data_IF_948615835204
#
_entry.id   IF_948615835204
#
_cell.length_a   1.000
_cell.length_b   1.000
_cell.length_c   1.000
_cell.angle_alpha   90.00
_cell.angle_beta   90.00
_cell.angle_gamma   90.00
#
_symmetry.space_group_name_H-M   'P 1'
#
loop_
_entity.id
_entity.type
_entity.pdbx_description
1 polymer ?
#
# COMPACT_ATOMS: atom_id res chain seq x y z
N UNK A 1 -17.70 -6.80 -29.55
CA UNK A 1 -16.87 -6.02 -28.72
C UNK A 1 -17.67 -6.23 -27.73
N UNK A 2 -17.32 -7.13 -26.31
CA UNK A 2 -18.18 -6.75 -25.02
C UNK A 2 -17.26 -5.90 -24.30
N UNK A 3 -18.05 -4.79 -23.87
CA UNK A 3 -17.86 -3.67 -22.65
C UNK A 3 -17.81 -4.63 -21.56
N UNK A 4 -16.19 -4.73 -20.89
CA UNK A 4 -16.11 -5.34 -20.02
C UNK A 4 -16.58 -4.03 -19.14
N UNK A 5 -17.15 -3.71 -18.26
CA UNK A 5 -17.87 -2.55 -17.19
C UNK A 5 -16.86 -3.60 -16.34
N UNK A 6 -15.88 -2.63 -16.16
CA UNK A 6 -15.16 -2.23 -14.93
C UNK A 6 -15.95 -1.92 -13.38
N UNK A 7 -16.10 -2.92 -12.60
CA UNK A 7 -17.30 -2.78 -11.57
C UNK A 7 -16.16 -1.26 -10.82
N UNK A 8 -16.88 -0.36 -10.80
CA UNK A 8 -16.42 0.79 -10.16
C UNK A 8 -16.42 0.53 -9.19
N UNK A 9 -14.71 0.67 -8.30
CA UNK A 9 -15.01 0.01 -6.86
C UNK A 9 -14.33 1.65 -6.02
N UNK A 10 -15.69 2.21 -5.58
CA UNK A 10 -15.46 2.96 -4.50
C UNK A 10 -14.57 2.94 -3.13
N UNK A 11 -13.38 3.22 -3.16
CA UNK A 11 -11.96 2.71 -1.94
C UNK A 11 -12.19 3.35 -0.81
N UNK A 12 -13.27 4.67 -0.99
CA UNK A 12 -13.95 4.99 0.22
C UNK A 12 -14.60 4.26 1.26
N UNK A 13 -15.73 3.90 0.55
CA UNK A 13 -16.88 2.78 0.93
C UNK A 13 -16.02 1.38 1.32
N UNK A 14 -14.88 0.62 0.07
CA UNK A 14 -14.59 0.11 1.03
C UNK A 14 -13.84 -0.49 2.05
N UNK A 15 -12.94 0.55 2.44
CA UNK A 15 -11.74 0.87 2.99
C UNK A 15 -13.17 0.96 5.09
N UNK A 16 -14.05 1.82 4.44
CA UNK A 16 -15.50 1.77 5.79
C UNK A 16 -15.55 0.41 6.17
N UNK A 17 -16.00 -0.55 4.58
CA UNK A 17 -16.68 -1.41 5.16
C UNK A 17 -15.51 -2.74 5.69
N UNK A 18 -14.70 -2.49 5.12
CA UNK A 18 -13.36 -3.79 6.17
C UNK A 18 -12.77 -3.19 6.75
N UNK A 19 -13.38 -2.50 7.37
CA UNK A 19 -12.78 -2.39 9.08
C UNK A 19 -13.10 -3.85 10.03
N UNK A 20 -11.77 -3.69 10.59
CA UNK A 20 -11.90 -5.21 11.46
C UNK A 20 -11.82 -6.31 10.74
N UNK A 21 -11.81 -6.34 9.09
CA UNK A 21 -11.72 -7.49 8.70
C UNK A 21 -9.92 -8.04 8.51
N UNK A 22 -9.94 -9.22 7.62
CA UNK A 22 -8.65 -9.72 6.84
C UNK A 22 -8.06 -9.07 5.90
N UNK A 23 -6.98 -7.69 6.03
CA UNK A 23 -6.45 -7.13 4.73
C UNK A 23 -5.60 -8.18 3.68
N UNK A 24 -6.00 -8.53 2.81
CA UNK A 24 -4.76 -9.07 1.70
C UNK A 24 -4.39 -8.31 1.18
N UNK A 25 -3.19 -7.96 0.91
CA UNK A 25 -2.41 -7.16 0.25
C UNK A 25 -1.50 -7.96 -0.57
N UNK A 26 -1.65 -7.28 -2.10
CA UNK A 26 -1.00 -7.24 -3.23
C UNK A 26 -0.17 -6.52 -3.54
N UNK A 27 1.48 -7.39 -3.59
CA UNK A 27 2.07 -5.77 -4.02
C UNK A 27 2.52 -6.38 -5.42
N UNK A 28 2.74 -4.73 -6.37
CA UNK A 28 2.88 -4.94 -7.83
C UNK A 28 3.99 -4.94 -7.97
N UNK A 29 5.05 -5.20 -9.15
CA UNK A 29 6.36 -5.23 -9.48
C UNK A 29 6.98 -4.01 -9.49
N UNK A 30 6.12 -2.75 -10.19
CA UNK A 30 6.18 -1.52 -9.99
C UNK A 30 6.70 -0.93 -8.45
N UNK A 31 6.36 -1.39 -7.02
CA UNK A 31 6.08 -0.74 -5.93
C UNK A 31 7.35 -2.01 -5.46
N UNK A 32 7.41 -2.88 -5.58
CA UNK A 32 8.48 -3.69 -5.25
C UNK A 32 10.04 -2.67 -5.83
N UNK A 33 9.84 -2.54 -6.80
CA UNK A 33 10.94 -1.63 -7.86
C UNK A 33 11.41 -0.45 -7.25
N UNK A 34 9.88 0.18 -7.34
CA UNK A 34 10.30 1.72 -6.24
C UNK A 34 10.80 1.28 -5.14
N UNK A 35 10.12 0.29 -4.19
CA UNK A 35 10.83 0.61 -2.70
C UNK A 35 12.41 0.37 -2.70
N UNK A 36 13.17 -0.68 -3.37
CA UNK A 36 14.37 -1.39 -4.01
C UNK A 36 15.24 0.14 -4.31
N UNK A 37 14.84 0.61 -5.51
CA UNK A 37 15.77 1.60 -5.33
C UNK A 37 15.77 2.81 -4.26
N UNK A 38 14.55 3.10 -3.47
CA UNK A 38 15.24 4.01 -1.97
C UNK A 38 15.53 3.28 -1.34
N UNK A 39 15.76 2.50 -1.37
CA UNK A 39 16.63 1.56 0.37
C UNK A 39 18.09 1.09 -0.09
N UNK A 40 18.13 0.92 -1.67
CA UNK A 40 19.68 0.45 -2.06
C UNK A 40 20.60 1.11 -1.70
N UNK A 41 20.39 2.76 -1.28
CA UNK A 41 21.18 3.46 -0.74
C UNK A 41 21.42 3.60 0.40
N UNK A 42 20.76 3.25 1.08
CA UNK A 42 20.86 2.44 2.56
C UNK A 42 21.54 1.08 2.80
N UNK A 43 21.32 0.16 2.02
CA UNK A 43 22.24 -1.27 2.45
C UNK A 43 22.25 -2.26 1.13
N UNK A 44 22.96 -2.94 1.00
CA UNK A 44 23.63 -3.24 0.12
C UNK A 44 23.17 -5.23 -0.22
N UNK A 45 22.26 -5.35 0.74
CA UNK A 45 21.31 -6.29 -0.33
C UNK A 45 19.95 -6.37 1.11
N UNK A 46 18.66 -6.47 0.76
CA UNK A 46 17.46 -6.18 1.14
C UNK A 46 17.21 -7.23 0.99
N UNK A 47 16.93 -8.40 2.28
CA UNK A 47 16.16 -9.43 2.03
C UNK A 47 14.75 -9.38 2.06
N UNK A 48 14.03 -10.15 1.03
CA UNK A 48 12.06 -9.98 1.14
C UNK A 48 11.66 -10.20 1.77
N UNK A 49 12.37 -10.84 3.07
CA UNK A 49 11.58 -10.50 4.55
C UNK A 49 10.84 -9.30 5.12
N UNK A 50 12.85 -8.48 5.16
CA UNK A 50 12.80 -7.17 5.93
C UNK A 50 11.76 -6.02 4.61
N UNK A 51 11.38 -6.14 3.84
CA UNK A 51 10.63 -5.88 3.01
C UNK A 51 8.88 -5.75 3.37
N UNK A 52 8.55 -7.20 3.44
CA UNK A 52 7.61 -7.78 3.52
C UNK A 52 7.20 -7.47 5.43
N UNK A 53 7.77 -7.33 6.40
CA UNK A 53 8.09 -7.02 7.76
C UNK A 53 7.81 -5.17 7.87
N UNK A 54 8.46 -4.47 6.94
CA UNK A 54 8.28 -3.45 6.69
C UNK A 54 6.96 -2.76 6.28
N UNK A 55 6.54 -3.28 5.09
CA UNK A 55 5.18 -3.25 4.70
C UNK A 55 4.10 -3.43 5.61
N UNK A 56 4.37 -4.35 6.57
CA UNK A 56 3.19 -5.24 7.26
C UNK A 56 2.95 -3.98 8.16
N UNK A 57 4.13 -3.69 8.80
CA UNK A 57 4.16 -2.43 9.99
C UNK A 57 3.52 -0.88 9.11
N UNK A 58 3.72 -0.72 7.84
CA UNK A 58 3.23 0.69 7.47
C UNK A 58 1.43 0.16 7.42
N UNK A 59 0.69 -1.01 6.45
CA UNK A 59 -0.11 -1.57 6.63
C UNK A 59 -0.93 -1.29 8.44
N UNK A 60 -0.78 -1.88 8.76
CA UNK A 60 -0.79 -2.04 10.75
C UNK A 60 -0.80 -0.99 11.17
N UNK A 61 -0.07 0.15 10.97
CA UNK A 61 0.31 1.07 11.76
C UNK A 61 0.41 2.48 11.15
N UNK A 62 0.03 2.34 9.75
CA UNK A 62 -0.50 3.81 8.74
C UNK A 62 -1.59 4.29 9.36
N UNK A 63 -1.90 5.32 9.13
CA UNK A 63 -2.61 6.54 8.83
C UNK A 63 -3.47 6.67 7.05
N UNK A 64 -4.66 5.57 7.34
CA UNK A 64 -5.27 5.74 5.95
C UNK A 64 -6.08 6.62 5.69
N UNK A 65 -6.43 7.39 3.92
CA UNK A 65 -6.65 8.43 3.45
C UNK A 65 -7.43 7.72 2.35
N UNK A 66 -8.62 7.56 1.98
CA UNK A 66 -9.29 7.21 0.92
C UNK A 66 -10.08 8.26 0.03
N UNK A 67 -9.33 8.44 -1.27
CA UNK A 67 -10.44 9.11 -2.85
C UNK A 67 -11.20 7.80 -3.13
N UNK A 68 -12.16 8.43 -4.22
CA UNK A 68 -12.56 6.94 -5.22
C UNK A 68 -11.79 5.88 -5.82
N UNK A 69 -10.63 6.27 -5.85
CA UNK A 69 -10.00 5.67 -7.07
C UNK A 69 -8.65 5.57 -6.57
N UNK A 70 -8.15 5.72 -4.94
CA UNK A 70 -7.03 5.23 -4.46
C UNK A 70 -7.15 5.52 -2.74
N UNK A 71 -6.61 4.63 -2.16
CA UNK A 71 -5.78 5.01 -0.62
C UNK A 71 -4.75 4.99 -0.43
N UNK A 72 -4.15 5.81 0.10
CA UNK A 72 -3.30 6.37 0.68
C UNK A 72 -3.15 6.22 2.36
N UNK A 73 -2.05 5.27 2.50
CA UNK A 73 -1.39 4.94 4.09
C UNK A 73 -0.09 5.71 3.94
N UNK A 74 -0.40 6.86 5.16
CA UNK A 74 0.61 7.63 5.73
C UNK A 74 1.25 6.76 6.90
N UNK A 75 2.59 6.56 6.96
CA UNK A 75 3.45 5.87 7.89
C UNK A 75 4.55 7.02 8.16
N UNK A 76 5.01 6.89 9.01
CA UNK A 76 6.48 8.05 9.27
C UNK A 76 7.44 7.78 8.86
N UNK A 77 7.53 6.89 7.94
CA UNK A 77 8.99 5.89 7.38
C UNK A 77 8.40 6.68 5.53
N UNK A 78 7.25 5.85 5.34
CA UNK A 78 6.80 5.49 3.69
C UNK A 78 5.36 5.82 3.96
N UNK A 79 5.02 6.05 2.73
CA UNK A 79 4.09 6.51 2.19
C UNK A 79 3.49 5.52 1.12
N UNK A 80 2.42 5.06 0.73
CA UNK A 80 2.11 3.86 0.15
C UNK A 80 0.79 4.27 -0.51
N UNK A 81 0.57 4.25 -1.82
CA UNK A 81 -0.27 4.46 -2.83
C UNK A 81 -1.04 2.90 -3.31
N UNK A 82 -2.20 2.67 -3.00
CA UNK A 82 -2.74 1.63 -3.21
C UNK A 82 -4.30 1.72 -3.70
N UNK A 83 -5.10 0.76 -3.96
CA UNK A 83 -6.61 0.48 -4.31
C UNK A 83 -7.19 -0.69 -3.62
N UNK A 84 -8.03 -0.97 -3.94
CA UNK A 84 -8.54 -2.43 -3.42
C UNK A 84 -9.01 -2.73 -5.57
N UNK A 85 -8.60 -4.15 -5.33
CA UNK A 85 -9.23 -4.50 -6.07
C UNK A 85 -10.06 -5.85 -6.00
N UNK A 86 -11.44 -5.78 -5.93
CA UNK A 86 -12.11 -6.94 -5.30
C UNK A 86 -11.40 -7.29 -3.89
N UNK A 87 -11.12 -8.36 -3.51
CA UNK A 87 -10.78 -8.75 -2.30
C UNK A 87 -9.47 -8.09 -1.90
N UNK A 88 -8.69 -7.57 -2.71
CA UNK A 88 -6.99 -7.32 -2.55
C UNK A 88 -7.01 -5.86 -2.43
N UNK A 89 -5.91 -5.36 -1.37
CA UNK A 89 -5.39 -4.08 -1.64
C UNK A 89 -4.24 -4.34 -2.65
N UNK A 90 -4.41 -3.60 -3.62
CA UNK A 90 -3.30 -3.90 -4.30
C UNK A 90 -2.22 -2.41 -4.19
N UNK A 91 -0.75 -2.57 -4.20
CA UNK A 91 0.01 -1.65 -3.37
C UNK A 91 0.54 -1.02 -5.03
N UNK A 92 0.51 -0.28 -5.04
CA UNK A 92 0.36 0.61 -6.48
C UNK A 92 2.34 0.75 -6.36
N UNK A 93 2.23 2.26 -5.67
CA UNK A 93 4.00 2.75 -5.17
C UNK A 93 3.55 3.13 -3.83
N UNK A 94 5.27 3.28 -3.96
CA UNK A 94 5.62 3.70 -2.05
C UNK A 94 6.48 4.98 -2.52
N UNK A 95 6.82 6.00 -1.28
CA UNK A 95 7.81 7.25 -1.51
C UNK A 95 7.84 7.53 0.20
N UNK A 96 9.62 7.80 0.58
CA UNK A 96 9.51 8.43 1.87
C UNK A 96 8.59 9.32 1.81
N UNK A 97 7.74 9.25 3.44
CA UNK A 97 6.93 10.49 3.94
C UNK A 97 7.59 11.97 4.02
N UNK A 98 9.06 11.49 3.94
CA UNK A 98 9.45 13.30 3.86
C UNK A 98 9.97 13.60 2.73
N UNK A 99 9.46 12.62 1.69
CA UNK A 99 9.36 13.31 0.53
C UNK A 99 7.92 14.06 0.01
N UNK A 100 7.18 13.81 0.59
CA UNK A 100 5.59 14.12 0.39
C UNK A 100 5.53 15.80 0.16
N UNK A 101 4.78 16.35 -0.98
CA UNK A 101 4.70 17.35 -1.30
C UNK A 101 3.32 18.14 0.08
N UNK A 102 3.49 19.64 -0.20
CA UNK A 102 2.41 20.10 0.72
C UNK A 102 1.12 19.72 0.73
N UNK A 103 0.94 19.39 -0.66
CA UNK A 103 -0.87 18.97 -0.76
C UNK A 103 -0.86 17.49 -0.18
N UNK A 104 -0.15 16.65 -0.41
CA UNK A 104 0.26 15.03 0.38
C UNK A 104 0.32 14.97 1.88
N UNK A 105 0.93 16.39 2.25
CA UNK A 105 1.08 16.54 3.87
C UNK A 105 -0.32 17.21 4.80
N UNK A 106 -0.59 17.78 3.57
CA UNK A 106 -2.02 18.03 4.69
C UNK A 106 -3.36 17.09 4.60
N UNK A 107 -2.81 15.95 3.64
CA UNK A 107 -4.33 14.86 3.70
C UNK A 107 -3.63 14.06 4.82
N UNK A 108 -2.62 14.13 5.64
CA UNK A 108 -2.10 13.01 6.39
C UNK A 108 -2.90 13.50 7.84
N UNK A 109 -3.39 14.58 8.42
CA UNK A 109 -4.29 15.08 9.36
C UNK A 109 -5.50 14.59 8.77
N UNK A 110 -6.14 14.19 7.75
CA UNK A 110 -7.45 13.79 7.63
C UNK A 110 -7.36 12.48 6.80
N UNK A 111 -6.20 11.85 7.74
CA UNK A 111 -5.94 10.41 7.64
C UNK A 111 -6.83 9.43 9.16
N UNK A 112 -6.94 8.68 8.62
CA UNK A 112 -8.01 8.09 10.09
C UNK A 112 -7.11 6.44 10.01
N UNK A 113 -6.92 5.73 11.68
CA UNK A 113 -7.07 4.90 11.72
C UNK A 113 -7.54 3.66 10.96
N UNK A 114 -7.12 2.66 10.48
CA UNK A 114 -8.10 1.76 10.32
C UNK A 114 -7.20 0.11 10.83
N UNK A 115 -8.65 -0.24 11.64
CA UNK A 115 -8.22 -1.49 12.37
C UNK A 115 -7.92 -2.78 11.06
N UNK A 116 -6.85 -3.46 11.39
CA UNK A 116 -7.36 -4.98 10.63
C UNK A 116 -6.94 -6.10 11.87
N UNK A 117 -8.07 -6.97 11.28
CA UNK A 117 -7.88 -8.12 11.98
C UNK A 117 -6.48 -9.11 11.93
N UNK A 118 -5.79 -8.87 10.77
CA UNK A 118 -4.50 -9.23 10.56
C UNK A 118 -4.72 -8.90 9.17
N UNK A 119 -3.20 -9.27 8.16
CA UNK A 119 -2.64 -8.14 7.45
C UNK A 119 -1.74 -9.76 6.54
N UNK A 120 -2.23 -10.15 5.53
CA UNK A 120 -1.46 -10.55 4.88
C UNK A 120 -0.87 -10.44 3.60
N UNK A 121 0.29 -10.31 3.67
CA UNK A 121 1.01 -9.58 2.30
C UNK A 121 1.40 -10.77 1.15
N UNK A 122 0.82 -10.64 0.08
CA UNK A 122 0.90 -11.52 -1.01
C UNK A 122 2.28 -10.58 -2.31
N UNK A 123 3.55 -11.41 -1.62
CA UNK A 123 4.95 -11.40 -2.62
C UNK A 123 4.26 -11.95 -4.19
N UNK A 124 4.86 -11.01 -4.95
CA UNK A 124 5.45 -11.40 -6.49
C UNK A 124 6.28 -12.10 -6.44
N UNK A 125 5.88 -13.63 -7.16
CA UNK A 125 6.84 -15.59 -6.92
C UNK A 125 8.38 -14.80 -7.53
N UNK A 126 8.92 -13.70 -8.84
CA UNK A 126 9.57 -13.83 -9.36
C UNK A 126 10.86 -12.50 -9.23
N UNK A 127 11.28 -12.68 -7.75
CA UNK A 127 12.15 -11.98 -7.19
C UNK A 127 13.52 -12.85 -6.99
N UNK A 128 13.06 -14.43 -7.11
CA UNK A 128 13.97 -15.23 -6.33
C UNK A 128 15.34 -15.62 -7.75
N UNK A 129 15.30 -15.04 -8.71
CA UNK A 129 16.43 -15.59 -9.66
C UNK A 129 16.77 -14.21 -10.16
N UNK A 130 17.92 -13.74 -10.05
CA UNK A 130 19.17 -13.86 -10.56
C UNK A 130 20.37 -12.93 -9.87
#
# INVERSE_FOLDING_TARGET
MSEECCDFIDNREELRRRHGEVLVAKITKHFLDRFLTRKARDYRKLDLMTIRSTILNILRDGKYYATTTSIIVFHPTYTIVACFDREHLVLKTVMRTKELNEKLRKLIDKGRKVLWRDVIILMPQRILQK
#
